data_IF_498245529536
#
_entry.id   IF_498245529536
#
_cell.length_a   1.000
_cell.length_b   1.000
_cell.length_c   1.000
_cell.angle_alpha   90.00
_cell.angle_beta   90.00
_cell.angle_gamma   90.00
#
_symmetry.space_group_name_H-M   'P 1'
#
loop_
_entity.id
_entity.type
_entity.pdbx_description
1 polymer ?
#
# COMPACT_ATOMS: atom_id res chain seq x y z
N UNK A 1 29.46 -56.45 -34.98
CA UNK A 1 27.94 -56.05 -33.95
C UNK A 1 27.56 -54.64 -34.89
N UNK A 2 26.18 -54.70 -35.26
CA UNK A 2 25.86 -53.72 -35.63
C UNK A 2 25.34 -52.86 -34.66
N UNK A 3 25.57 -51.04 -34.86
CA UNK A 3 24.40 -50.32 -33.64
C UNK A 3 23.23 -50.09 -34.78
N UNK A 4 22.42 -50.51 -34.14
CA UNK A 4 21.08 -50.00 -34.51
C UNK A 4 20.40 -48.53 -33.82
N UNK A 5 20.76 -47.92 -34.80
CA UNK A 5 20.17 -46.86 -34.68
C UNK A 5 19.01 -46.55 -34.01
N UNK A 6 19.16 -46.19 -32.16
CA UNK A 6 18.03 -46.00 -31.53
C UNK A 6 16.62 -45.24 -31.95
N UNK A 7 15.58 -45.82 -32.27
CA UNK A 7 14.45 -44.83 -33.72
C UNK A 7 13.99 -43.96 -32.62
N UNK A 8 13.55 -42.64 -32.68
CA UNK A 8 13.51 -41.47 -32.15
C UNK A 8 12.52 -41.81 -31.54
N UNK A 9 12.16 -41.82 -30.14
CA UNK A 9 10.98 -42.37 -29.27
C UNK A 9 9.57 -41.57 -29.88
N UNK A 10 8.66 -42.37 -30.32
CA UNK A 10 7.53 -41.00 -30.55
C UNK A 10 7.24 -40.25 -29.11
N UNK A 11 7.36 -39.15 -29.30
CA UNK A 11 6.77 -37.72 -27.86
C UNK A 11 5.99 -38.50 -27.56
N UNK A 12 5.69 -38.71 -26.21
CA UNK A 12 4.61 -38.94 -25.17
C UNK A 12 3.55 -38.26 -25.67
N UNK A 13 2.20 -38.26 -25.92
CA UNK A 13 1.40 -37.63 -26.52
C UNK A 13 1.06 -36.32 -25.80
N UNK A 14 0.62 -35.14 -25.71
CA UNK A 14 0.74 -34.04 -24.83
C UNK A 14 -0.66 -34.16 -23.34
N UNK A 15 0.16 -34.22 -22.50
CA UNK A 15 -0.78 -34.58 -21.43
C UNK A 15 -1.83 -33.32 -21.48
N UNK A 16 -3.28 -33.91 -20.94
CA UNK A 16 -4.47 -32.90 -20.56
C UNK A 16 -3.99 -31.80 -19.65
N UNK A 17 -4.97 -30.96 -20.13
CA UNK A 17 -3.97 -29.45 -19.38
C UNK A 17 -4.98 -29.86 -18.00
N UNK A 18 -3.88 -29.95 -17.27
CA UNK A 18 -4.59 -30.18 -15.46
C UNK A 18 -4.68 -28.76 -15.17
N UNK A 19 -5.38 -28.55 -14.35
CA UNK A 19 -6.04 -26.96 -13.56
C UNK A 19 -5.06 -26.62 -12.38
N UNK A 20 -5.65 -25.43 -12.67
CA UNK A 20 -4.61 -24.82 -10.85
C UNK A 20 -5.65 -24.21 -9.80
N UNK A 21 -5.85 -24.96 -8.78
CA UNK A 21 -7.16 -24.74 -8.22
C UNK A 21 -7.00 -24.14 -6.81
N UNK A 22 -7.87 -22.96 -6.35
CA UNK A 22 -7.64 -22.35 -5.19
C UNK A 22 -8.53 -22.84 -4.25
N UNK A 23 -8.01 -23.15 -3.06
CA UNK A 23 -8.95 -24.04 -2.04
C UNK A 23 -9.63 -22.98 -0.86
N UNK A 24 -8.71 -22.08 -0.32
CA UNK A 24 -8.45 -21.25 0.61
C UNK A 24 -9.90 -20.64 0.98
N UNK A 25 -10.41 -20.67 2.12
CA UNK A 25 -11.38 -19.69 2.77
C UNK A 25 -11.00 -18.06 3.27
N UNK A 26 -12.01 -17.48 2.37
CA UNK A 26 -12.08 -16.07 2.06
C UNK A 26 -11.92 -15.39 3.59
N UNK A 27 -12.94 -16.13 4.58
CA UNK A 27 -13.33 -15.59 6.14
C UNK A 27 -11.82 -15.85 6.72
N UNK A 28 -11.33 -16.82 7.05
CA UNK A 28 -9.87 -16.66 7.26
C UNK A 28 -9.14 -16.30 7.15
N UNK A 29 -8.87 -16.23 5.56
CA UNK A 29 -7.73 -15.36 5.13
C UNK A 29 -7.64 -13.97 5.70
N UNK A 30 -9.16 -13.73 5.57
CA UNK A 30 -9.28 -11.71 5.96
C UNK A 30 -9.23 -11.69 7.82
N UNK A 31 -9.54 -12.95 8.43
CA UNK A 31 -9.58 -12.70 9.66
C UNK A 31 -7.78 -13.26 10.47
N UNK A 32 -7.30 -13.85 9.33
CA UNK A 32 -5.77 -13.95 9.50
C UNK A 32 -4.90 -12.44 9.42
N UNK A 33 -5.38 -11.99 7.88
CA UNK A 33 -4.81 -10.72 7.84
C UNK A 33 -5.19 -9.39 9.05
N UNK A 34 -6.39 -9.28 8.95
CA UNK A 34 -6.91 -8.13 9.98
C UNK A 34 -6.00 -8.26 11.33
N UNK A 35 -6.09 -9.41 11.87
CA UNK A 35 -5.37 -9.88 13.02
C UNK A 35 -4.01 -9.46 13.10
N UNK A 36 -3.45 -9.88 11.85
CA UNK A 36 -1.92 -9.19 11.63
C UNK A 36 -1.77 -7.85 11.58
N UNK A 37 -2.51 -7.04 10.69
CA UNK A 37 -2.34 -5.76 10.58
C UNK A 37 -2.57 -5.12 11.98
N UNK A 38 -3.67 -5.38 12.83
CA UNK A 38 -3.72 -5.17 14.36
C UNK A 38 -2.68 -5.15 14.86
N UNK A 39 -1.73 -6.34 14.95
CA UNK A 39 -0.39 -6.83 15.52
C UNK A 39 0.73 -5.96 14.69
N UNK A 40 0.39 -5.57 13.91
CA UNK A 40 1.83 -4.99 12.76
C UNK A 40 1.17 -3.40 13.14
N UNK A 41 0.59 -2.77 13.60
CA UNK A 41 -0.17 -1.53 13.94
C UNK A 41 0.75 -1.36 15.48
N UNK A 42 0.05 -2.23 16.31
CA UNK A 42 0.56 -2.47 17.88
C UNK A 42 2.34 -2.18 18.06
N UNK A 43 3.14 -2.74 16.89
CA UNK A 43 4.31 -3.33 16.90
C UNK A 43 5.32 -2.38 15.96
N UNK A 44 4.43 -1.35 15.67
CA UNK A 44 5.32 -0.03 15.04
C UNK A 44 5.55 -0.94 13.26
N UNK A 45 5.14 -1.67 13.03
CA UNK A 45 5.49 -2.04 11.85
C UNK A 45 6.76 -3.32 11.71
N UNK A 46 7.19 -4.02 13.13
CA UNK A 46 7.64 -4.98 13.21
C UNK A 46 6.93 -6.49 12.84
N UNK A 47 5.59 -6.44 13.27
CA UNK A 47 4.60 -8.29 12.88
C UNK A 47 5.07 -8.01 11.26
N UNK A 48 5.25 -7.53 10.47
CA UNK A 48 4.64 -7.97 9.10
C UNK A 48 5.62 -8.84 8.78
N UNK A 49 6.98 -9.50 9.03
CA UNK A 49 7.76 -10.50 9.40
C UNK A 49 6.87 -11.73 9.40
N UNK A 50 6.04 -11.99 10.16
CA UNK A 50 5.21 -13.37 10.80
C UNK A 50 4.15 -13.17 9.55
N UNK A 51 3.41 -12.00 9.15
CA UNK A 51 2.49 -11.72 8.72
C UNK A 51 2.52 -12.04 7.04
N UNK A 52 4.01 -11.67 6.18
CA UNK A 52 4.08 -11.72 5.01
C UNK A 52 4.08 -13.32 5.04
N UNK A 53 4.76 -14.40 6.46
CA UNK A 53 5.28 -15.39 6.05
C UNK A 53 3.52 -16.11 6.10
N UNK A 54 2.80 -15.78 7.18
CA UNK A 54 1.70 -16.82 7.35
C UNK A 54 0.81 -16.59 6.52
N UNK A 55 0.93 -15.31 5.66
CA UNK A 55 0.16 -15.04 4.25
C UNK A 55 0.34 -15.95 3.05
N UNK A 56 1.94 -16.24 2.62
CA UNK A 56 2.43 -17.23 2.09
C UNK A 56 1.87 -18.43 2.21
N UNK A 57 2.04 -18.79 3.44
CA UNK A 57 1.53 -20.14 3.96
C UNK A 57 0.51 -20.41 3.68
N UNK A 58 -0.41 -19.95 3.93
CA UNK A 58 -1.99 -19.65 3.71
C UNK A 58 -2.11 -19.71 2.04
N UNK A 59 -1.64 -19.41 1.40
CA UNK A 59 -1.93 -19.17 -0.21
C UNK A 59 -1.00 -20.20 -0.96
N UNK A 60 0.32 -20.44 -0.67
CA UNK A 60 1.01 -21.49 -1.00
C UNK A 60 -0.32 -23.21 -0.81
N UNK A 61 -0.20 -23.37 0.86
CA UNK A 61 -0.82 -24.69 1.16
C UNK A 61 -2.83 -25.03 1.17
N UNK A 62 -3.23 -23.70 0.08
CA UNK A 62 -4.52 -23.98 -0.27
C UNK A 62 -4.49 -23.31 -1.94
N UNK A 63 -3.22 -23.54 -2.36
CA UNK A 63 -2.81 -23.38 -4.82
C UNK A 63 -2.55 -24.94 -4.41
N UNK A 64 -3.56 -25.92 -5.17
CA UNK A 64 -3.13 -26.68 -5.54
C UNK A 64 -2.88 -27.04 -7.08
N UNK A 65 -1.96 -27.79 -7.32
CA UNK A 65 -1.59 -28.17 -8.96
C UNK A 65 -1.78 -30.09 -8.75
N UNK A 66 -2.39 -30.16 -9.83
CA UNK A 66 -2.73 -32.11 -10.36
C UNK A 66 -3.00 -32.45 -9.01
N UNK A 67 -4.04 -31.91 -8.30
CA UNK A 67 -4.29 -32.31 -6.61
C UNK A 67 -3.50 -32.19 -5.68
N UNK A 68 -1.96 -31.84 -5.80
CA UNK A 68 -1.15 -31.64 -5.07
C UNK A 68 -0.92 -30.06 -4.29
N UNK A 69 -0.79 -29.78 -3.46
CA UNK A 69 -0.98 -28.27 -3.07
C UNK A 69 0.41 -27.84 -2.44
N UNK A 70 1.44 -26.78 -2.99
CA UNK A 70 2.87 -26.20 -2.15
C UNK A 70 2.37 -26.19 -0.74
N UNK A 71 4.07 -26.48 -0.56
CA UNK A 71 4.46 -26.20 0.58
C UNK A 71 5.54 -25.19 0.96
N UNK A 72 5.30 -23.70 1.83
CA UNK A 72 6.30 -22.21 1.92
C UNK A 72 7.30 -22.93 3.34
N UNK A 73 8.04 -23.45 2.88
CA UNK A 73 9.23 -23.27 4.25
C UNK A 73 9.98 -22.58 4.86
N UNK A 74 9.58 -21.36 4.86
CA UNK A 74 10.35 -20.09 5.08
C UNK A 74 10.23 -19.62 6.33
N UNK A 75 10.54 -18.79 7.13
CA UNK A 75 10.59 -18.58 8.29
C UNK A 75 10.38 -16.80 8.67
N UNK A 76 9.74 -16.53 9.41
CA UNK A 76 9.88 -15.12 9.57
C UNK A 76 11.20 -14.47 10.22
N UNK A 77 12.06 -15.12 11.15
CA UNK A 77 13.03 -14.79 11.46
C UNK A 77 14.01 -14.56 10.44
N UNK A 78 14.10 -15.54 9.18
CA UNK A 78 15.04 -15.37 8.00
C UNK A 78 14.57 -14.07 7.48
N UNK A 79 13.57 -13.44 7.03
CA UNK A 79 12.86 -11.95 6.42
C UNK A 79 13.82 -11.10 7.52
N UNK A 80 13.16 -11.09 8.70
CA UNK A 80 14.14 -10.19 9.93
C UNK A 80 15.63 -9.93 9.68
N UNK A 81 16.19 -11.52 9.76
CA UNK A 81 17.49 -11.46 9.83
C UNK A 81 17.81 -10.64 8.19
N UNK A 82 17.46 -10.84 7.11
CA UNK A 82 17.61 -10.19 5.69
C UNK A 82 17.59 -9.20 5.82
N UNK A 83 16.70 -8.21 6.28
CA UNK A 83 16.14 -6.92 6.48
C UNK A 83 17.01 -6.30 7.44
N UNK A 84 17.63 -7.08 8.87
CA UNK A 84 18.38 -6.47 9.65
C UNK A 84 19.85 -5.80 8.82
N UNK A 85 20.38 -7.44 8.13
CA UNK A 85 21.51 -6.85 6.91
C UNK A 85 21.50 -5.86 6.16
N UNK A 86 20.14 -5.58 5.57
CA UNK A 86 19.88 -4.72 4.38
C UNK A 86 20.05 -3.02 5.30
N UNK A 87 19.57 -2.86 6.19
CA UNK A 87 19.12 -1.76 7.24
C UNK A 87 20.78 -1.37 7.75
N UNK A 88 22.04 -2.33 7.95
CA UNK A 88 22.92 -2.17 8.27
C UNK A 88 23.82 -1.83 7.06
N UNK A 89 23.57 -1.92 5.69
CA UNK A 89 24.24 -1.74 4.93
C UNK A 89 23.56 -0.15 4.68
N UNK A 90 22.62 -0.52 4.39
CA UNK A 90 22.06 1.11 3.78
C UNK A 90 21.74 2.25 4.46
N UNK A 91 21.42 1.95 5.89
CA UNK A 91 22.19 3.52 6.66
C UNK A 91 23.05 4.16 6.50
N UNK A 92 24.16 3.19 6.76
CA UNK A 92 25.28 3.88 6.79
C UNK A 92 25.89 4.84 5.33
N UNK A 93 25.43 4.14 4.54
CA UNK A 93 25.46 4.65 2.80
C UNK A 93 24.78 6.16 2.39
N UNK A 94 23.58 5.75 2.91
CA UNK A 94 22.49 7.06 3.09
C UNK A 94 23.24 8.50 4.04
N UNK A 95 23.51 7.40 5.08
CA UNK A 95 24.15 8.83 6.02
C UNK A 95 25.42 9.43 5.43
N UNK A 96 26.32 9.19 5.33
CA UNK A 96 28.22 9.39 4.40
C UNK A 96 27.23 10.12 3.07
N UNK A 97 26.45 9.65 2.58
CA UNK A 97 25.77 10.19 1.51
C UNK A 97 25.27 11.42 1.92
N UNK A 98 24.29 11.81 2.95
CA UNK A 98 23.79 12.68 3.41
C UNK A 98 24.60 14.13 3.79
N UNK A 99 25.58 13.58 4.82
CA UNK A 99 26.55 14.33 4.93
C UNK A 99 27.61 15.16 3.91
N UNK A 100 28.13 13.91 3.11
CA UNK A 100 28.40 14.80 1.46
C UNK A 100 27.80 15.85 0.65
N UNK A 101 26.42 15.25 1.16
CA UNK A 101 25.47 16.11 0.19
C UNK A 101 25.09 17.99 1.06
N UNK A 102 25.50 18.06 1.92
CA UNK A 102 25.36 19.67 3.61
C UNK A 102 26.43 20.06 2.50
N UNK A 103 28.12 19.37 2.50
CA UNK A 103 29.65 20.03 2.27
C UNK A 103 29.37 20.94 0.98
N UNK A 104 28.70 19.58 -0.38
CA UNK A 104 29.12 20.10 -1.45
C UNK A 104 27.46 20.32 -2.15
N UNK A 105 26.92 21.52 -1.63
CA UNK A 105 25.70 22.53 -1.37
C UNK A 105 25.95 23.43 -3.20
N UNK A 106 27.48 23.65 -3.52
CA UNK A 106 27.51 24.47 -5.12
C UNK A 106 27.36 23.21 -6.42
N UNK A 107 27.06 22.20 -6.12
CA UNK A 107 26.67 21.04 -7.28
C UNK A 107 25.19 20.71 -7.23
N UNK A 108 24.33 21.34 -6.66
CA UNK A 108 22.84 20.89 -6.34
C UNK A 108 22.17 20.17 -7.72
N UNK A 109 22.37 20.04 -8.63
CA UNK A 109 21.54 19.49 -9.39
C UNK A 109 21.94 17.84 -10.19
N UNK A 110 23.13 17.81 -9.63
CA UNK A 110 23.59 16.26 -9.52
C UNK A 110 23.90 14.98 -8.69
N UNK A 111 24.21 15.41 -7.45
CA UNK A 111 24.29 15.36 -6.30
C UNK A 111 23.05 13.93 -5.99
N UNK A 112 22.09 13.61 -6.34
CA UNK A 112 20.94 13.04 -5.81
C UNK A 112 20.64 11.49 -7.10
N UNK A 113 21.80 11.64 -8.20
CA UNK A 113 21.78 11.12 -9.53
C UNK A 113 22.24 9.46 -9.55
N UNK A 114 23.31 10.14 -8.78
CA UNK A 114 24.73 8.38 -7.88
C UNK A 114 23.84 7.67 -7.31
N UNK A 115 23.11 8.54 -6.02
CA UNK A 115 22.11 7.97 -5.25
C UNK A 115 21.16 7.23 -6.03
N UNK A 116 19.98 7.66 -6.75
CA UNK A 116 19.15 7.24 -7.53
C UNK A 116 19.25 5.80 -8.30
N UNK A 117 19.97 6.07 -9.52
CA UNK A 117 21.87 4.90 -9.81
C UNK A 117 21.61 3.57 -8.72
N UNK A 118 22.10 4.12 -8.06
CA UNK A 118 22.59 3.29 -6.65
C UNK A 118 21.49 2.60 -5.66
N UNK A 119 20.34 3.11 -5.65
CA UNK A 119 19.52 2.29 -5.55
C UNK A 119 18.58 1.53 -5.85
N UNK A 120 18.19 2.19 -7.35
CA UNK A 120 17.63 1.30 -7.92
C UNK A 120 18.42 0.01 -8.38
N UNK A 121 19.85 -0.03 -8.90
CA UNK A 121 20.43 -1.20 -8.63
C UNK A 121 20.55 -1.58 -7.93
N UNK A 122 20.48 -1.94 -6.37
CA UNK A 122 20.36 -2.19 -4.98
C UNK A 122 18.87 -2.68 -5.10
N UNK A 123 17.81 -1.83 -5.70
CA UNK A 123 16.61 -2.17 -5.34
C UNK A 123 16.45 -4.42 -6.56
N UNK A 124 16.99 -3.80 -7.76
CA UNK A 124 16.79 -5.13 -8.44
C UNK A 124 17.68 -6.36 -7.80
N UNK A 125 18.63 -6.11 -7.40
CA UNK A 125 19.20 -6.47 -6.36
C UNK A 125 18.53 -7.72 -5.84
N UNK A 126 17.83 -6.94 -4.74
CA UNK A 126 17.06 -7.35 -3.60
C UNK A 126 16.10 -8.02 -4.17
N UNK A 127 15.28 -7.49 -5.49
CA UNK A 127 14.46 -8.09 -6.05
C UNK A 127 14.78 -9.49 -6.67
N UNK A 128 15.66 -9.92 -7.23
CA UNK A 128 16.13 -11.20 -7.39
C UNK A 128 16.71 -12.13 -6.21
N UNK A 129 17.36 -11.70 -4.92
CA UNK A 129 17.74 -12.55 -3.58
C UNK A 129 16.62 -13.05 -3.17
N UNK A 130 15.42 -11.74 -3.31
CA UNK A 130 14.15 -12.31 -2.65
C UNK A 130 13.57 -13.12 -3.58
N UNK A 131 13.38 -13.31 -4.94
CA UNK A 131 12.61 -14.53 -5.78
C UNK A 131 13.71 -15.73 -5.26
N UNK A 132 14.83 -15.39 -5.21
CA UNK A 132 15.81 -16.80 -4.86
C UNK A 132 15.78 -17.19 -3.67
N UNK A 133 15.05 -16.65 -2.69
CA UNK A 133 14.73 -16.96 -1.20
C UNK A 133 13.21 -17.84 -1.17
N UNK A 134 12.50 -16.84 -1.82
CA UNK A 134 10.79 -17.54 -2.23
C UNK A 134 10.97 -19.13 -2.76
N UNK A 135 11.53 -19.14 -3.96
CA UNK A 135 12.21 -20.28 -4.31
C UNK A 135 12.38 -21.84 -3.75
N UNK A 136 13.53 -21.49 -2.99
CA UNK A 136 14.49 -22.09 -2.13
C UNK A 136 13.35 -22.24 -0.67
N UNK A 137 12.51 -21.73 -0.53
CA UNK A 137 11.19 -22.17 0.18
C UNK A 137 10.38 -22.50 -0.02
N UNK A 138 9.97 -23.01 -1.28
CA UNK A 138 8.85 -23.52 -1.67
C UNK A 138 9.45 -24.97 -2.42
N UNK A 139 8.20 -25.90 -1.66
CA UNK A 139 8.77 -27.21 -2.36
C UNK A 139 7.01 -27.39 -2.44
N UNK A 140 6.92 -28.36 -3.58
CA UNK A 140 5.70 -29.44 -4.29
C UNK A 140 5.91 -30.69 -4.49
N UNK A 141 5.10 -31.62 -4.44
CA UNK A 141 5.60 -33.44 -4.33
C UNK A 141 6.88 -33.76 -3.77
N UNK A 142 7.35 -33.13 -2.53
CA UNK A 142 8.34 -33.19 -2.03
C UNK A 142 9.48 -32.77 -2.63
N UNK A 143 9.53 -32.64 -4.08
CA UNK A 143 10.61 -31.37 -4.76
C UNK A 143 11.15 -30.01 -4.27
N UNK A 144 12.07 -29.57 -4.31
CA UNK A 144 12.09 -28.36 -3.99
C UNK A 144 12.48 -27.31 -5.38
N UNK A 145 11.97 -26.28 -5.26
CA UNK A 145 12.16 -25.13 -6.46
C UNK A 145 13.61 -24.63 -5.87
N UNK A 146 14.50 -24.18 -6.73
CA UNK A 146 15.80 -23.57 -6.15
C UNK A 146 15.78 -22.35 -7.59
N UNK A 147 16.69 -21.73 -7.61
CA UNK A 147 17.63 -20.56 -7.93
C UNK A 147 18.97 -20.37 -8.42
N UNK A 148 19.50 -20.00 -9.42
CA UNK A 148 21.03 -19.95 -9.38
C UNK A 148 21.41 -18.21 -9.95
N UNK A 149 22.06 -18.42 -10.77
CA UNK A 149 22.47 -17.07 -11.31
C UNK A 149 22.75 -16.01 -10.36
N UNK A 150 23.54 -14.42 -10.90
CA UNK A 150 23.89 -13.64 -10.28
C UNK A 150 23.22 -12.90 -10.05
N UNK A 151 22.56 -11.87 -8.99
CA UNK A 151 22.16 -11.04 -8.11
C UNK A 151 22.74 -9.76 -9.01
N UNK A 152 24.30 -9.28 -9.21
CA UNK A 152 24.72 -8.35 -9.57
C UNK A 152 24.42 -8.61 -11.60
N UNK A 153 24.63 -9.97 -11.76
CA UNK A 153 24.31 -9.76 -13.39
C UNK A 153 22.91 -9.64 -14.07
N UNK A 154 21.91 -9.73 -13.34
CA UNK A 154 20.45 -9.49 -13.13
C UNK A 154 20.73 -7.95 -12.86
N UNK A 155 21.32 -7.02 -12.32
CA UNK A 155 20.75 -5.79 -11.57
C UNK A 155 21.56 -4.96 -12.56
N UNK A 156 23.00 -5.52 -13.52
CA UNK A 156 23.07 -4.93 -14.53
C UNK A 156 21.81 -4.08 -16.17
N UNK A 157 21.89 -5.77 -15.93
CA UNK A 157 20.80 -5.96 -17.13
C UNK A 157 19.72 -5.35 -16.78
N UNK A 158 18.94 -5.25 -15.79
CA UNK A 158 17.74 -4.18 -15.28
C UNK A 158 17.87 -2.76 -15.13
N UNK A 159 19.18 -2.19 -14.93
CA UNK A 159 20.44 -1.09 -15.35
C UNK A 159 20.18 -0.37 -16.71
N UNK A 160 20.91 -1.48 -17.46
CA UNK A 160 20.72 -1.36 -19.42
C UNK A 160 19.14 -0.97 -19.81
N UNK A 161 18.30 -1.89 -19.79
CA UNK A 161 17.03 -1.94 -20.12
C UNK A 161 15.83 -1.43 -19.23
N UNK A 162 16.86 -0.50 -18.05
CA UNK A 162 16.18 0.57 -16.91
C UNK A 162 15.94 2.45 -17.60
N UNK A 163 17.50 2.19 -18.45
CA UNK A 163 18.11 3.52 -19.13
C UNK A 163 17.36 3.67 -20.57
N UNK A 164 17.25 2.32 -20.63
CA UNK A 164 16.89 2.33 -22.69
C UNK A 164 14.91 2.61 -22.30
N UNK A 165 14.11 1.93 -21.37
CA UNK A 165 13.31 2.51 -21.30
C UNK A 165 12.79 3.92 -20.91
N UNK A 166 13.63 4.41 -19.95
CA UNK A 166 13.93 6.26 -20.01
C UNK A 166 14.01 6.95 -20.94
N UNK A 167 14.86 6.34 -21.76
CA UNK A 167 15.46 7.05 -23.31
C UNK A 167 14.17 6.89 -24.19
N UNK A 168 13.37 5.82 -23.91
CA UNK A 168 12.61 5.46 -24.49
C UNK A 168 10.81 5.87 -24.31
N UNK A 169 10.51 6.92 -22.92
CA UNK A 169 9.71 7.22 -22.52
C UNK A 169 8.76 5.81 -22.43
N UNK A 170 9.03 4.75 -21.73
CA UNK A 170 8.28 3.74 -21.73
C UNK A 170 8.10 2.97 -23.09
N UNK A 171 8.25 3.18 -24.15
CA UNK A 171 8.40 2.13 -25.11
C UNK A 171 9.59 0.85 -25.02
N UNK A 172 10.17 0.77 -24.39
CA UNK A 172 11.02 -0.15 -24.17
C UNK A 172 10.33 -1.35 -23.10
N UNK A 173 9.32 -0.95 -22.43
CA UNK A 173 8.92 -1.68 -21.04
C UNK A 173 8.67 -3.49 -21.77
N UNK A 174 7.96 -3.45 -22.55
CA UNK A 174 7.37 -4.87 -23.15
C UNK A 174 8.93 -5.90 -23.37
N UNK A 175 10.05 -5.28 -23.99
CA UNK A 175 11.23 -5.96 -24.57
C UNK A 175 12.02 -6.24 -22.79
N UNK A 176 12.42 -4.53 -22.25
CA UNK A 176 12.83 -5.76 -20.62
C UNK A 176 12.15 -6.50 -19.78
N UNK A 177 10.67 -6.02 -19.87
CA UNK A 177 9.99 -7.59 -18.72
C UNK A 177 10.26 -8.55 -19.65
N UNK A 178 10.26 -8.61 -20.77
CA UNK A 178 10.71 -10.12 -21.22
C UNK A 178 12.43 -10.36 -21.06
N UNK A 179 13.51 -9.52 -21.09
CA UNK A 179 14.42 -9.92 -21.18
C UNK A 179 14.96 -10.17 -19.33
N UNK A 180 14.17 -9.52 -18.75
CA UNK A 180 14.29 -10.01 -17.00
C UNK A 180 13.61 -11.01 -16.85
N UNK A 181 12.22 -11.34 -16.94
CA UNK A 181 11.58 -12.67 -16.79
C UNK A 181 12.33 -13.44 -17.54
N UNK A 182 12.84 -13.88 -18.80
CA UNK A 182 13.93 -14.77 -19.19
C UNK A 182 14.98 -15.30 -18.78
N UNK A 183 15.82 -13.99 -18.10
CA UNK A 183 16.74 -14.16 -17.51
C UNK A 183 16.46 -14.64 -15.59
N UNK A 184 15.40 -14.73 -14.82
CA UNK A 184 14.82 -15.09 -14.11
C UNK A 184 14.11 -16.34 -14.10
N UNK A 185 13.70 -17.20 -15.26
CA UNK A 185 13.55 -17.98 -15.55
C UNK A 185 14.56 -18.99 -15.82
N UNK A 186 15.17 -18.74 -16.72
CA UNK A 186 16.56 -19.35 -17.28
C UNK A 186 17.33 -19.57 -16.07
N UNK A 187 17.16 -18.95 -14.70
CA UNK A 187 17.93 -19.68 -13.79
C UNK A 187 16.82 -20.44 -12.39
N UNK A 188 15.82 -20.51 -13.05
CA UNK A 188 15.16 -20.96 -11.76
C UNK A 188 14.83 -22.57 -12.27
N UNK A 189 14.47 -23.37 -11.39
CA UNK A 189 14.70 -24.78 -11.52
C UNK A 189 13.74 -25.86 -10.83
N UNK A 190 12.90 -26.42 -10.83
CA UNK A 190 12.32 -27.42 -10.10
C UNK A 190 12.80 -29.23 -9.85
N UNK A 191 13.66 -29.14 -9.40
CA UNK A 191 14.85 -30.75 -9.17
C UNK A 191 15.31 -30.16 -9.78
N UNK A 192 15.49 -30.99 -10.66
CA UNK A 192 16.54 -31.07 -12.55
C UNK A 192 15.99 -30.07 -13.37
N UNK A 193 14.56 -29.82 -13.30
CA UNK A 193 14.21 -29.49 -14.79
C UNK A 193 13.90 -27.94 -14.46
N UNK A 194 14.92 -27.26 -15.37
CA UNK A 194 14.82 -26.36 -16.38
C UNK A 194 14.24 -25.12 -16.46
N UNK A 195 13.89 -24.18 -15.93
CA UNK A 195 12.64 -23.15 -16.23
C UNK A 195 13.08 -22.48 -17.07
N UNK A 196 12.23 -21.35 -18.75
CA UNK A 196 12.99 -20.42 -19.80
C UNK A 196 11.26 -19.81 -19.41
N UNK A 197 11.22 -18.66 -20.54
CA UNK A 197 10.60 -17.67 -20.46
C UNK A 197 10.17 -17.71 -22.03
N UNK A 198 9.04 -18.53 -23.10
CA UNK A 198 9.12 -18.02 -24.36
C UNK A 198 8.44 -16.62 -24.46
N UNK A 199 8.06 -16.33 -23.21
CA UNK A 199 7.59 -14.31 -23.84
C UNK A 199 8.10 -13.66 -25.08
N UNK A 200 7.75 -13.28 -25.30
CA UNK A 200 8.31 -11.89 -26.58
C UNK A 200 7.80 -10.46 -26.59
N UNK A 201 8.72 -9.58 -26.42
CA UNK A 201 8.07 -7.98 -25.75
C UNK A 201 7.07 -7.95 -27.32
N UNK A 202 7.43 -8.17 -28.05
CA UNK A 202 6.65 -7.90 -29.31
C UNK A 202 4.94 -8.23 -29.44
N UNK A 203 4.70 -9.40 -29.17
CA UNK A 203 3.56 -9.70 -28.78
C UNK A 203 2.98 -9.36 -27.54
N UNK A 204 3.14 -9.21 -26.45
CA UNK A 204 2.96 -8.05 -25.42
C UNK A 204 2.49 -6.65 -26.19
N UNK A 205 3.64 -5.98 -26.56
CA UNK A 205 3.15 -4.68 -27.00
C UNK A 205 2.20 -4.76 -28.18
N UNK A 206 2.04 -5.58 -29.26
CA UNK A 206 1.40 -5.47 -30.65
C UNK A 206 -0.01 -5.72 -29.25
N UNK A 207 -0.30 -7.02 -28.13
CA UNK A 207 -1.54 -6.64 -27.67
C UNK A 207 -2.27 -5.24 -26.71
N UNK A 208 -1.03 -4.85 -26.52
CA UNK A 208 -1.21 -3.19 -26.10
C UNK A 208 -0.99 -1.73 -26.39
N UNK A 209 -0.65 -2.00 -27.21
CA UNK A 209 -0.24 -0.26 -27.94
C UNK A 209 -0.66 0.88 -27.76
N UNK A 210 -2.24 0.46 -27.67
CA UNK A 210 -3.31 1.78 -27.32
C UNK A 210 -2.97 2.52 -25.57
N UNK A 211 -2.44 1.07 -25.15
CA UNK A 211 -2.40 1.81 -23.20
C UNK A 211 -0.84 2.79 -24.05
N UNK A 212 0.04 2.98 -24.45
CA UNK A 212 0.68 3.97 -24.23
C UNK A 212 0.32 5.64 -24.69
N UNK A 213 -0.70 5.19 -26.01
CA UNK A 213 -0.99 6.48 -26.63
C UNK A 213 -1.75 6.87 -25.25
N UNK A 214 -2.67 6.12 -24.35
CA UNK A 214 -3.89 6.65 -23.26
C UNK A 214 -2.83 6.89 -22.06
N UNK A 215 -1.58 6.66 -21.93
CA UNK A 215 -0.61 6.96 -20.88
C UNK A 215 -0.95 8.44 -20.34
N UNK A 216 -0.55 9.20 -21.06
CA UNK A 216 -0.45 10.73 -21.30
C UNK A 216 -2.28 11.25 -20.40
N UNK A 217 -2.71 10.87 -21.07
CA UNK A 217 -4.43 10.85 -20.86
C UNK A 217 -4.93 10.60 -19.46
N UNK A 218 -4.89 9.17 -19.05
CA UNK A 218 -4.87 8.62 -17.70
C UNK A 218 -3.94 9.40 -16.24
N UNK A 219 -2.69 10.48 -17.29
CA UNK A 219 -1.97 10.57 -15.73
C UNK A 219 -2.80 11.78 -15.77
N UNK A 220 -3.27 12.48 -16.28
CA UNK A 220 -3.98 13.51 -16.22
C UNK A 220 -5.05 13.16 -15.64
N UNK A 221 -6.04 12.54 -16.27
CA UNK A 221 -7.56 12.01 -15.46
C UNK A 221 -7.06 11.33 -14.87
N UNK A 222 -6.40 11.42 -13.18
CA UNK A 222 -5.93 10.33 -12.23
C UNK A 222 -7.49 9.65 -12.12
N UNK A 223 -8.95 9.42 -11.56
CA UNK A 223 -9.07 8.15 -11.64
C UNK A 223 -9.45 7.48 -12.55
N UNK A 224 -9.14 7.37 -13.60
CA UNK A 224 -8.84 6.67 -14.62
C UNK A 224 -7.23 6.07 -14.80
N UNK A 225 -6.51 6.45 -13.85
CA UNK A 225 -4.93 5.93 -14.13
C UNK A 225 -5.18 4.48 -13.44
N UNK A 226 -5.86 4.51 -12.62
CA UNK A 226 -5.93 2.36 -11.92
C UNK A 226 -6.96 1.56 -12.55
N UNK A 227 -7.94 2.07 -13.40
CA UNK A 227 -8.09 1.57 -14.47
C UNK A 227 -7.05 1.08 -15.74
N UNK A 228 -6.59 1.61 -16.19
CA UNK A 228 -5.59 1.68 -16.89
C UNK A 228 -4.47 1.10 -16.19
N UNK A 229 -4.00 1.09 -14.92
CA UNK A 229 -3.55 0.16 -15.00
C UNK A 229 -3.80 -1.28 -15.08
N UNK A 230 -4.83 -1.38 -14.41
CA UNK A 230 -5.63 -2.78 -13.96
C UNK A 230 -5.52 -3.45 -16.05
N UNK A 231 -6.03 -3.00 -16.04
CA UNK A 231 -5.48 -3.73 -18.12
C UNK A 231 -4.43 -4.06 -18.49
N UNK A 232 -3.42 -2.65 -17.58
CA UNK A 232 -2.60 -2.98 -18.09
C UNK A 232 -1.75 -4.36 -17.68
N UNK A 233 -1.76 -4.58 -16.14
CA UNK A 233 -1.47 -5.53 -15.07
C UNK A 233 -2.29 -7.17 -15.40
N UNK A 234 -3.31 -6.97 -16.32
CA UNK A 234 -4.30 -8.22 -16.86
C UNK A 234 -3.56 -8.68 -18.07
N UNK A 235 -3.21 -7.66 -18.64
CA UNK A 235 -2.43 -8.18 -20.28
C UNK A 235 -1.06 -8.85 -19.75
N UNK A 236 -0.64 -8.07 -18.97
CA UNK A 236 0.53 -8.79 -18.86
C UNK A 236 1.01 -9.80 -17.61
N UNK A 237 0.11 -10.09 -17.29
CA UNK A 237 0.27 -11.45 -16.63
C UNK A 237 -0.60 -12.36 -16.96
N UNK A 238 -1.68 -12.16 -17.89
CA UNK A 238 -1.49 -13.32 -18.69
C UNK A 238 -0.70 -13.66 -19.73
N UNK A 239 0.18 -12.80 -20.45
CA UNK A 239 1.53 -12.98 -21.68
C UNK A 239 2.12 -13.27 -20.40
N UNK A 240 2.62 -12.91 -19.25
CA UNK A 240 3.31 -13.48 -18.41
C UNK A 240 3.48 -15.73 -18.01
N UNK A 241 2.01 -15.68 -18.16
CA UNK A 241 1.82 -16.81 -17.42
C UNK A 241 1.83 -18.03 -19.20
N UNK A 242 1.77 -17.58 -20.01
CA UNK A 242 1.68 -17.87 -20.87
C UNK A 242 2.90 -18.15 -21.84
N UNK A 243 4.02 -17.30 -21.32
CA UNK A 243 5.27 -17.63 -21.37
C UNK A 243 6.16 -18.47 -20.46
N UNK A 244 5.72 -19.03 -19.55
CA UNK A 244 6.45 -19.52 -18.77
C UNK A 244 6.39 -20.84 -19.38
N UNK A 245 7.79 -21.63 -19.10
CA UNK A 245 8.12 -23.14 -19.00
C UNK A 245 8.83 -23.32 -17.94
N UNK A 246 8.43 -25.16 -17.82
CA UNK A 246 9.62 -25.17 -16.80
C UNK A 246 9.62 -26.95 -17.53
N UNK A 247 10.79 -27.41 -17.70
CA UNK A 247 11.32 -28.86 -18.77
C UNK A 247 9.95 -28.48 -19.89
N UNK A 248 9.16 -30.02 -20.43
CA UNK A 248 8.33 -29.60 -21.18
C UNK A 248 7.18 -29.20 -21.09
N UNK A 249 6.90 -28.64 -19.65
CA UNK A 249 5.51 -28.31 -19.12
C UNK A 249 5.57 -26.44 -19.57
N UNK A 250 4.24 -26.19 -19.97
CA UNK A 250 4.09 -24.96 -20.16
C UNK A 250 2.81 -24.30 -19.55
N UNK A 251 2.66 -22.90 -19.12
CA UNK A 251 1.86 -22.60 -18.37
C UNK A 251 0.84 -21.79 -19.27
N UNK A 252 -0.89 -21.66 -18.81
CA UNK A 252 -1.41 -20.71 -19.93
C UNK A 252 -2.78 -20.17 -18.87
N UNK A 253 -3.18 -19.08 -19.44
CA UNK A 253 -4.25 -18.38 -18.39
C UNK A 253 -5.45 -17.72 -19.61
N UNK A 254 -6.20 -17.69 -18.95
CA UNK A 254 -7.85 -17.43 -19.38
C UNK A 254 -8.58 -16.33 -18.62
N UNK A 255 -7.01 -15.43 -17.49
CA UNK A 255 -7.95 -14.28 -17.02
C UNK A 255 -8.59 -13.46 -17.70
N UNK A 256 -9.77 -12.97 -17.59
CA UNK A 256 -10.23 -11.69 -18.40
C UNK A 256 -9.26 -10.78 -18.03
N UNK A 257 -9.93 -9.61 -18.86
CA UNK A 257 -9.14 -8.50 -18.99
C UNK A 257 -9.61 -7.36 -17.77
N UNK A 258 -10.71 -7.39 -17.52
CA UNK A 258 -11.70 -7.20 -16.38
C UNK A 258 -11.39 -7.23 -15.00
N UNK A 259 -10.69 -8.30 -14.78
CA UNK A 259 -10.86 -9.28 -13.65
C UNK A 259 -10.28 -8.58 -12.20
N UNK A 260 -9.18 -7.50 -12.50
CA UNK A 260 -9.10 -6.69 -11.38
C UNK A 260 -10.10 -5.24 -10.90
N UNK A 261 -10.23 -4.75 -12.02
CA UNK A 261 -11.26 -3.75 -12.13
C UNK A 261 -12.49 -3.38 -10.39
N UNK A 262 -13.01 -5.14 -10.13
CA UNK A 262 -13.74 -4.88 -8.97
C UNK A 262 -12.79 -4.90 -7.94
N UNK A 263 -11.50 -5.19 -7.97
CA UNK A 263 -10.64 -4.94 -6.94
C UNK A 263 -10.11 -3.27 -6.82
N UNK A 264 -9.59 -2.99 -7.60
CA UNK A 264 -9.02 -1.77 -8.01
C UNK A 264 -10.34 -0.51 -7.35
N UNK A 265 -11.95 -0.96 -8.11
CA UNK A 265 -12.90 -0.09 -7.46
C UNK A 265 -12.94 -0.10 -6.20
N UNK A 266 -12.80 -0.75 -4.98
CA UNK A 266 -12.84 -1.00 -3.87
C UNK A 266 -11.59 -0.74 -3.24
N UNK A 267 -10.48 -0.31 -3.32
CA UNK A 267 -9.14 0.07 -3.18
C UNK A 267 -9.50 1.54 -3.14
N UNK A 268 -9.68 2.03 -4.42
CA UNK A 268 -9.78 3.42 -4.60
C UNK A 268 -10.86 4.02 -3.57
N UNK A 269 -12.04 3.55 -3.88
CA UNK A 269 -13.26 3.60 -2.68
C UNK A 269 -12.80 4.00 -1.43
N UNK A 270 -11.83 3.06 -0.65
CA UNK A 270 -11.61 2.98 0.19
C UNK A 270 -10.35 4.01 0.90
N UNK A 271 -9.71 4.66 -0.20
CA UNK A 271 -8.55 5.68 -0.11
C UNK A 271 -9.56 6.52 0.07
N UNK A 272 -10.15 7.23 -0.84
CA UNK A 272 -11.03 8.64 -1.46
C UNK A 272 -12.01 8.59 -0.22
N UNK A 273 -12.73 7.77 0.67
CA UNK A 273 -13.65 7.98 1.90
C UNK A 273 -12.12 8.18 3.01
N UNK A 274 -11.38 7.21 3.37
CA UNK A 274 -10.70 7.43 4.31
C UNK A 274 -9.76 8.99 4.08
N UNK A 275 -9.30 9.56 3.01
CA UNK A 275 -8.66 10.96 2.56
C UNK A 275 -10.00 11.60 2.75
N UNK A 276 -11.25 11.84 2.27
CA UNK A 276 -12.50 12.24 2.99
C UNK A 276 -13.01 12.73 4.61
N UNK A 277 -12.95 11.46 5.29
CA UNK A 277 -12.85 11.41 7.09
C UNK A 277 -11.65 11.88 7.43
N UNK A 278 -10.00 11.91 6.88
CA UNK A 278 -8.88 12.73 7.22
C UNK A 278 -8.68 13.82 7.27
N UNK A 279 -9.43 14.81 5.81
CA UNK A 279 -9.89 16.05 5.56
C UNK A 279 -10.86 16.70 6.60
N UNK A 280 -11.77 16.13 6.61
CA UNK A 280 -13.29 16.46 7.65
C UNK A 280 -12.33 16.77 9.25
N UNK A 281 -11.44 15.48 9.02
CA UNK A 281 -11.13 15.48 10.91
C UNK A 281 -9.88 16.76 11.16
N UNK A 282 -9.11 16.87 10.00
CA UNK A 282 -8.10 17.94 10.04
C UNK A 282 -9.17 19.44 9.98
N UNK A 283 -10.00 19.49 8.96
CA UNK A 283 -10.98 21.21 9.10
C UNK A 283 -11.76 21.18 10.12
N UNK A 284 -12.09 20.28 10.75
CA UNK A 284 -12.69 20.06 12.34
C UNK A 284 -11.81 20.82 13.15
N UNK A 285 -10.73 19.76 13.44
CA UNK A 285 -9.67 20.22 14.09
C UNK A 285 -9.26 22.07 14.29
N UNK A 286 -8.75 22.75 13.14
CA UNK A 286 -8.40 23.70 12.63
C UNK A 286 -10.04 24.83 13.42
N UNK A 287 -10.66 24.16 12.96
CA UNK A 287 -12.23 25.33 13.09
C UNK A 287 -12.33 25.23 14.91
N UNK A 288 -11.92 23.96 15.59
CA UNK A 288 -11.66 24.42 16.61
C UNK A 288 -10.90 24.85 17.90
N UNK A 289 -9.54 24.55 16.83
CA UNK A 289 -8.19 25.23 17.61
C UNK A 289 -8.12 27.03 17.16
N UNK A 290 -9.61 27.60 16.26
CA UNK A 290 -9.09 28.56 16.38
C UNK A 290 -9.49 29.35 17.86
N UNK A 291 -8.61 30.28 17.90
CA UNK A 291 -9.07 31.54 19.08
C UNK A 291 -10.23 31.79 19.09
N UNK A 292 -11.10 32.33 19.77
CA UNK A 292 -12.25 32.60 19.46
C UNK A 292 -12.34 34.30 19.81
N UNK A 293 -12.12 35.06 18.78
CA UNK A 293 -11.50 36.67 19.10
C UNK A 293 -12.81 37.07 18.85
N UNK A 294 -13.49 37.23 19.99
CA UNK A 294 -14.21 38.04 20.12
C UNK A 294 -14.12 39.17 20.22
N UNK A 295 -14.55 40.29 19.08
CA UNK A 295 -14.96 41.60 19.10
C UNK A 295 -14.08 42.09 20.48
N UNK A 296 -12.98 42.42 20.51
CA UNK A 296 -12.99 43.35 21.35
C UNK A 296 -13.20 44.85 20.50
N UNK A 297 -13.74 46.03 21.70
CA UNK A 297 -14.78 47.52 20.90
C UNK A 297 -13.98 48.04 20.51
N UNK A 298 -13.95 48.98 19.49
CA UNK A 298 -13.68 50.03 18.51
C UNK A 298 -12.85 51.06 19.35
N UNK A 299 -12.73 50.57 20.87
CA UNK A 299 -11.48 51.59 21.84
C UNK A 299 -10.49 52.35 21.19
N UNK A 300 -10.76 53.42 20.52
CA UNK A 300 -9.65 54.01 19.66
C UNK A 300 -8.94 54.60 19.98
N UNK A 301 -8.26 54.21 21.32
CA UNK A 301 -6.90 55.03 21.58
C UNK A 301 -6.12 55.88 20.77
N UNK A 302 -7.17 57.10 20.73
CA UNK A 302 -5.88 57.89 19.65
C UNK A 302 -4.51 58.58 20.13
N UNK A 303 -3.73 57.40 19.66
CA UNK A 303 -2.59 57.99 20.59
C UNK A 303 -1.89 59.33 19.65
N UNK A 304 -2.15 60.34 20.80
CA UNK A 304 -1.66 61.57 20.02
C UNK A 304 -0.43 61.60 19.69
N UNK A 305 0.38 61.94 19.00
CA UNK A 305 1.57 61.92 17.90
C UNK A 305 2.12 63.13 18.69
N UNK A 306 2.74 62.61 19.80
CA UNK A 306 4.18 63.30 20.73
C UNK A 306 5.16 63.98 19.93
N UNK A 307 4.85 65.18 18.70
CA UNK A 307 5.84 66.25 18.46
C UNK A 307 6.89 66.39 19.55
N UNK A 308 8.15 65.99 18.99
CA UNK A 308 9.46 66.38 19.63
C UNK A 308 9.35 67.37 18.55
N UNK A 309 9.46 68.79 19.47
CA UNK A 309 10.34 70.01 18.93
C UNK A 309 11.64 70.18 19.77
N UNK A 310 12.39 70.67 18.81
CA UNK A 310 13.91 70.97 19.44
C UNK A 310 13.78 71.98 21.17
N UNK A 311 14.78 72.04 21.54
CA UNK A 311 14.85 73.08 22.62
C UNK A 311 16.66 73.34 22.09
N UNK A 312 16.50 74.77 21.68
CA UNK A 312 17.29 75.11 21.27
C UNK A 312 17.32 76.25 23.22
N UNK A 313 18.23 76.55 23.41
CA UNK A 313 18.50 77.23 24.69
C UNK A 313 18.28 78.68 24.75
N UNK A 314 17.52 79.22 25.56
CA UNK A 314 17.60 80.82 25.51
C UNK A 314 17.32 81.35 26.51
N UNK A 315 17.75 82.12 27.66
CA UNK A 315 17.10 82.90 28.65
C UNK A 315 16.20 83.12 29.48
N UNK A 316 15.99 82.95 30.75
CA UNK A 316 15.37 83.90 31.36
C UNK A 316 14.12 83.99 32.13
N UNK A 317 13.51 84.88 32.98
CA UNK A 317 12.71 85.59 32.93
C UNK A 317 11.01 85.50 33.88
N UNK A 318 11.76 84.97 34.99
CA UNK A 318 10.73 84.38 36.30
C UNK A 318 9.13 84.51 35.98
N UNK A 319 8.37 84.22 37.31
CA UNK A 319 7.14 84.53 37.84
C UNK A 319 5.90 83.49 37.66
N UNK A 320 5.72 82.89 38.61
CA UNK A 320 3.74 82.94 38.85
C UNK A 320 2.69 82.38 38.10
N UNK A 321 2.47 81.57 38.72
CA UNK A 321 0.83 81.07 39.01
C UNK A 321 -0.38 82.06 38.38
N UNK A 322 -1.01 80.86 37.83
CA UNK A 322 -2.60 80.75 38.00
C UNK A 322 -3.61 79.36 37.84
N UNK A 323 -3.88 79.25 39.10
CA UNK A 323 -4.97 78.43 38.58
C UNK A 323 -6.38 78.48 37.80
N UNK A 324 -6.56 77.41 36.86
CA UNK A 324 -8.18 77.54 36.44
C UNK A 324 -9.02 76.28 36.41
N UNK A 325 -9.96 76.55 36.95
CA UNK A 325 -10.95 75.16 36.25
C UNK A 325 -11.84 76.06 35.80
N UNK A 326 -12.52 75.13 35.33
CA UNK A 326 -14.28 74.78 34.20
C UNK A 326 -14.15 73.37 34.30
N UNK A 327 -14.93 72.80 34.30
CA UNK A 327 -16.61 72.53 34.86
C UNK A 327 -17.15 72.00 33.69
N UNK A 328 -18.22 71.51 33.69
CA UNK A 328 -19.09 70.04 33.42
C UNK A 328 -20.29 71.08 32.20
N UNK A 329 -20.33 70.34 31.35
CA UNK A 329 -21.93 70.15 30.58
C UNK A 329 -21.96 68.28 30.52
N UNK A 330 -23.14 67.89 31.25
CA UNK A 330 -23.96 66.83 30.88
C UNK A 330 -24.39 67.18 29.54
N UNK A 331 -24.87 65.84 28.51
CA UNK A 331 -26.02 65.86 27.81
C UNK A 331 -26.61 64.62 28.52
N UNK A 332 -27.93 63.81 28.83
CA UNK A 332 -28.39 62.77 28.88
C UNK A 332 -29.61 62.31 27.74
N UNK A 333 -29.52 61.25 26.96
CA UNK A 333 -30.88 61.42 26.11
C UNK A 333 -31.10 59.58 26.55
N UNK A 334 -32.51 59.78 27.08
CA UNK A 334 -33.22 58.89 27.82
C UNK A 334 -34.46 58.64 26.12
N UNK A 335 -34.33 57.22 25.45
CA UNK A 335 -35.62 56.74 25.06
C UNK A 335 -35.68 55.33 25.58
N UNK A 336 -37.31 55.27 25.84
CA UNK A 336 -38.22 54.49 26.13
C UNK A 336 -38.56 53.12 24.64
N UNK A 337 -38.34 52.15 24.83
CA UNK A 337 -39.09 50.54 25.62
C UNK A 337 -40.18 50.63 25.30
N UNK A 338 -40.29 49.32 24.92
CA UNK A 338 -41.37 48.29 24.73
C UNK A 338 -40.72 46.79 24.34
N UNK A 339 -41.26 45.70 24.64
CA UNK A 339 -42.29 45.09 25.64
C UNK A 339 -43.46 44.78 24.66
N UNK A 340 -43.81 43.80 24.48
CA UNK A 340 -43.98 41.94 25.03
C UNK A 340 -44.07 41.20 23.88
N UNK A 341 -43.93 40.11 23.80
CA UNK A 341 -44.28 38.96 25.12
C UNK A 341 -43.96 37.67 24.64
N UNK A 342 -43.86 36.62 25.40
CA UNK A 342 -44.39 35.56 25.78
C UNK A 342 -45.04 34.68 25.25
N UNK A 343 -45.11 33.36 25.04
CA UNK A 343 -45.44 32.20 25.18
C UNK A 343 -45.28 30.73 26.04
N UNK A 344 -46.20 29.97 26.38
CA UNK A 344 -45.69 28.73 27.18
C UNK A 344 -46.96 28.01 27.56
N UNK A 345 -46.74 26.68 26.99
CA UNK A 345 -47.57 25.61 27.49
C UNK A 345 -47.35 24.29 26.20
N UNK A 346 -46.99 22.93 27.08
CA UNK A 346 -47.46 22.45 27.77
C UNK A 346 -48.84 21.25 27.75
N UNK A 347 -48.03 19.82 28.18
CA UNK A 347 -48.32 18.81 28.55
C UNK A 347 -49.61 18.05 27.38
N UNK A 348 -49.69 16.37 27.29
CA UNK A 348 -50.49 15.39 27.87
C UNK A 348 -51.03 15.16 26.05
N UNK A 349 -51.16 13.98 25.96
CA UNK A 349 -51.28 12.31 26.37
C UNK A 349 -51.77 11.16 25.73
N UNK A 350 -52.08 9.99 25.55
CA UNK A 350 -51.61 9.26 26.67
C UNK A 350 -51.64 7.56 26.35
N UNK A 351 -51.10 6.68 26.53
CA UNK A 351 -51.16 5.10 27.08
C UNK A 351 -51.88 3.97 25.36
N UNK A 352 -51.30 3.06 25.32
CA UNK A 352 -51.33 1.63 25.61
C UNK A 352 -50.16 0.92 25.57
N UNK A 353 -49.86 0.04 26.19
CA UNK A 353 -50.67 -1.51 25.80
C UNK A 353 -50.43 -2.41 25.07
N UNK A 354 -49.90 -3.73 24.66
CA UNK A 354 -49.19 -4.58 25.31
C UNK A 354 -48.48 -6.12 25.24
N UNK A 355 -48.01 -6.45 26.52
CA UNK A 355 -47.28 -8.36 26.09
C UNK A 355 -46.05 -8.09 24.40
N UNK A 356 -45.23 -9.33 24.49
CA UNK A 356 -45.49 -10.40 25.33
C UNK A 356 -44.13 -11.05 24.41
N UNK A 357 -42.93 -11.39 25.31
CA UNK A 357 -42.78 -12.54 26.37
C UNK A 357 -42.02 -13.92 26.26
N UNK A 358 -41.11 -14.20 26.79
CA UNK A 358 -40.39 -15.46 26.95
C UNK A 358 -38.85 -15.35 26.18
N UNK A 359 -37.76 -14.90 26.37
CA UNK A 359 -37.05 -16.04 27.97
C UNK A 359 -36.32 -17.75 26.72
N UNK A 360 -35.13 -17.22 27.35
CA UNK A 360 -34.63 -19.14 27.23
C UNK A 360 -33.76 -19.26 26.02
N UNK A 361 -32.92 -19.38 25.82
CA UNK A 361 -31.59 -20.11 26.54
C UNK A 361 -30.00 -20.10 26.51
N UNK A 362 -29.40 -19.67 27.01
CA UNK A 362 -28.27 -19.42 26.94
C UNK A 362 -27.23 -21.09 27.11
N UNK A 363 -26.25 -21.90 25.71
CA UNK A 363 -25.17 -22.51 25.98
C UNK A 363 -24.13 -22.58 25.94
N UNK A 364 -23.75 -21.75 27.23
CA UNK A 364 -22.46 -21.36 27.78
C UNK A 364 -21.62 -23.04 27.70
N UNK A 365 -20.82 -23.43 26.63
CA UNK A 365 -19.84 -24.58 26.83
C UNK A 365 -18.58 -23.74 26.82
N UNK A 366 -18.10 -23.89 28.39
CA UNK A 366 -16.78 -23.63 28.67
C UNK A 366 -15.95 -25.24 28.69
N UNK A 367 -15.03 -25.01 27.78
CA UNK A 367 -14.55 -26.47 28.44
C UNK A 367 -12.70 -26.14 28.56
N UNK A 368 -12.00 -26.44 29.53
CA UNK A 368 -10.78 -26.09 30.18
C UNK A 368 -9.75 -27.11 29.81
N UNK A 369 -8.45 -26.83 29.43
CA UNK A 369 -7.28 -27.46 29.06
C UNK A 369 -7.19 -28.45 29.56
N UNK A 370 -7.05 -29.50 28.71
CA UNK A 370 -5.69 -30.70 28.51
C UNK A 370 -6.23 -32.11 27.95
N UNK A 371 -5.29 -31.85 27.01
CA UNK A 371 -5.04 -33.83 26.38
C UNK A 371 -6.15 -34.54 25.94
N UNK A 372 -5.99 -35.17 24.96
CA UNK A 372 -6.25 -36.57 24.32
C UNK A 372 -7.98 -36.64 24.56
N UNK A 373 -8.29 -36.51 22.77
CA UNK A 373 -9.34 -38.07 22.86
C UNK A 373 -9.57 -38.32 21.63
N UNK A 374 -9.35 -39.23 20.98
CA UNK A 374 -9.11 -39.96 19.55
C UNK A 374 -11.02 -39.95 18.65
N UNK A 375 -10.87 -39.87 17.65
CA UNK A 375 -11.85 -40.58 16.75
C UNK A 375 -13.30 -40.53 17.28
N UNK A 376 -14.27 -39.87 17.10
CA UNK A 376 -15.70 -40.12 16.64
C UNK A 376 -15.98 -39.92 15.66
N UNK A 377 -16.79 -40.86 14.63
CA UNK A 377 -17.40 -41.17 13.16
C UNK A 377 -18.64 -41.07 12.96
N UNK A 378 -19.20 -39.75 13.33
CA UNK A 378 -20.57 -39.56 12.61
C UNK A 378 -21.00 -39.37 11.19
N UNK A 379 -21.78 -40.51 10.48
CA UNK A 379 -22.36 -40.26 9.49
C UNK A 379 -23.73 -40.07 10.16
N UNK A 380 -24.24 -39.22 9.18
CA UNK A 380 -26.05 -38.76 10.16
C UNK A 380 -26.81 -38.43 8.80
N UNK A 381 -27.14 -38.60 7.70
CA UNK A 381 -28.31 -38.26 7.21
C UNK A 381 -29.77 -38.03 7.50
N UNK A 382 -30.21 -37.08 6.98
CA UNK A 382 -31.53 -36.39 7.46
C UNK A 382 -31.73 -35.03 7.23
N UNK A 383 -32.67 -35.38 5.68
CA UNK A 383 -33.82 -34.26 4.95
C UNK A 383 -34.90 -34.69 6.31
N UNK A 384 -35.28 -33.53 5.83
CA UNK A 384 -37.12 -33.29 6.15
C UNK A 384 -37.20 -31.86 6.39
N UNK A 385 -38.44 -31.62 5.10
CA UNK A 385 -39.12 -30.39 4.95
C UNK A 385 -38.49 -28.89 5.60
#
# INVERSE_FOLDING_TARGET
MQWTPIGSEPLPPPLPPTRVDFSGDRSEFRKMVTKGAMLELVTFGFYRFWLVTDIRRHLWANTAIDGDAAEYTGRAKELLVGFLFALAILVPIYLAYFLIGIEFERWQGFASTPLFIGFYAFGQFAIFRARRYRLTRTVWRGVRFWMDGSGWAYSFRAMAWGLLVFLTLGLALPWREAALERYKMQHTHYGDLRGDFEGNGWTFFKRGWWLWLLSPIALVIFPLAPFFYAEFKAREWRWWLDGIRIGGVSLFSDLPHDAFYGLYWKVIGWWTLLSMVFSAYLGGSALLGRPAERRSGRSGVRLRQCRQEHPDGGDDGSRLSRAGACDQHRHAGLSSARSLGQGVGDRQGARHRRGVGCAGARRTCQCARRRFCRRARCRGILSCE
#
